data_IF_415239832412
#
_entry.id   IF_415239832412
#
_cell.length_a   1.000
_cell.length_b   1.000
_cell.length_c   1.000
_cell.angle_alpha   90.00
_cell.angle_beta   90.00
_cell.angle_gamma   90.00
#
_symmetry.space_group_name_H-M   'P 1'
#
loop_
_entity.id
_entity.type
_entity.pdbx_description
1 polymer ?
#
# COMPACT_ATOMS: atom_id res chain seq x y z
N UNK A 1 -17.88 4.09 9.10
CA UNK A 1 -17.62 4.07 7.99
C UNK A 1 -16.87 4.81 7.18
N UNK A 2 -16.60 4.69 6.29
CA UNK A 2 -15.14 5.03 5.46
C UNK A 2 -15.54 6.18 4.63
N UNK A 3 -14.65 7.08 3.92
CA UNK A 3 -14.80 8.02 3.07
C UNK A 3 -15.47 7.40 1.36
N UNK A 4 -16.45 8.54 0.62
CA UNK A 4 -16.80 8.19 -0.52
C UNK A 4 -15.44 8.37 -1.35
N UNK A 5 -16.04 7.71 -2.42
CA UNK A 5 -14.74 7.57 -3.20
C UNK A 5 -14.30 8.96 -3.82
N UNK A 6 -15.40 9.58 -3.87
CA UNK A 6 -14.69 10.84 -4.28
C UNK A 6 -13.94 11.91 -3.42
N UNK A 7 -14.36 11.76 -2.08
CA UNK A 7 -13.82 12.12 -0.91
C UNK A 7 -12.29 11.32 -0.46
N UNK A 8 -11.80 10.37 -1.33
CA UNK A 8 -10.59 9.08 -0.90
C UNK A 8 -10.19 10.05 -2.40
N UNK A 9 -10.68 10.21 -3.25
CA UNK A 9 -9.77 10.65 -4.26
C UNK A 9 -9.40 12.40 -4.11
N UNK A 10 -10.06 13.07 -3.19
CA UNK A 10 -9.74 14.78 -3.12
C UNK A 10 -8.81 14.30 -1.72
N UNK A 11 -8.35 13.15 -1.28
CA UNK A 11 -7.63 13.28 -0.18
C UNK A 11 -6.05 12.90 -0.90
N UNK A 12 -6.58 11.93 -1.86
CA UNK A 12 -5.30 11.51 -2.42
C UNK A 12 -4.40 12.85 -3.00
N UNK A 13 -5.72 13.62 -4.20
CA UNK A 13 -5.61 15.01 -4.31
C UNK A 13 -4.01 15.78 -3.75
N UNK A 14 -4.68 15.98 -2.09
CA UNK A 14 -4.15 16.68 -0.90
C UNK A 14 -2.68 15.98 -0.52
N UNK A 15 -2.62 14.70 -0.60
CA UNK A 15 -1.54 14.11 -0.41
C UNK A 15 -0.18 14.21 -1.39
N UNK A 16 -0.99 14.51 -2.50
CA UNK A 16 0.17 14.37 -3.49
C UNK A 16 0.87 16.18 -3.55
N UNK A 17 0.09 16.75 -3.23
CA UNK A 17 0.58 18.23 -3.06
C UNK A 17 0.90 18.37 -1.37
N UNK A 18 1.48 17.14 -0.77
CA UNK A 18 2.20 17.10 0.49
C UNK A 18 1.34 17.69 1.78
N UNK A 19 -0.11 17.56 1.69
CA UNK A 19 -0.85 18.32 2.43
C UNK A 19 -1.35 17.68 3.93
N UNK A 20 -1.62 16.30 3.46
CA UNK A 20 -2.35 15.15 4.59
C UNK A 20 -1.06 15.02 5.56
N UNK A 21 -0.27 15.91 5.83
CA UNK A 21 0.69 15.42 7.06
C UNK A 21 0.06 14.52 8.42
N UNK A 22 -1.33 14.69 8.50
CA UNK A 22 -1.44 14.07 9.93
C UNK A 22 -2.17 13.05 9.96
N UNK A 23 -3.01 12.96 8.41
CA UNK A 23 -3.06 11.93 7.98
C UNK A 23 -2.22 10.31 8.00
N UNK A 24 -1.31 10.96 7.22
CA UNK A 24 -0.30 9.91 6.64
C UNK A 24 0.36 9.46 8.17
N UNK A 25 0.89 10.05 9.12
CA UNK A 25 1.42 10.09 10.56
C UNK A 25 0.56 8.89 11.49
N UNK A 26 -0.86 9.16 11.18
CA UNK A 26 -1.91 8.08 11.98
C UNK A 26 -2.06 6.88 11.01
N UNK A 27 -2.15 6.81 9.76
CA UNK A 27 -1.61 5.48 9.00
C UNK A 27 -0.35 5.35 9.78
N UNK A 28 0.84 5.45 9.64
CA UNK A 28 2.10 4.64 10.32
C UNK A 28 1.85 4.21 11.53
N UNK A 29 0.74 5.30 12.59
CA UNK A 29 1.24 4.61 14.04
C UNK A 29 -0.42 4.32 14.55
N UNK A 30 -1.20 3.85 13.37
CA UNK A 30 -2.59 3.37 13.78
C UNK A 30 -2.07 1.60 13.74
N UNK A 31 -2.74 0.59 14.25
CA UNK A 31 -2.73 -0.36 14.83
C UNK A 31 -1.82 -1.32 12.79
N UNK A 32 -2.32 -0.93 12.50
CA UNK A 32 -1.98 -1.51 10.69
C UNK A 32 -0.52 -1.15 10.23
N UNK A 33 -0.39 -0.31 10.96
CA UNK A 33 1.33 0.75 10.34
C UNK A 33 1.84 -0.17 11.14
N UNK A 34 1.91 0.41 12.71
CA UNK A 34 2.71 -0.76 14.03
C UNK A 34 2.54 -1.55 13.68
N UNK A 35 2.21 -2.71 13.09
CA UNK A 35 2.32 -4.12 12.69
C UNK A 35 3.56 -4.07 11.35
N UNK A 36 3.06 -3.13 10.23
CA UNK A 36 4.06 -3.33 9.51
C UNK A 36 5.50 -2.77 9.64
N UNK A 37 5.68 -1.55 10.55
CA UNK A 37 6.28 -1.28 10.58
C UNK A 37 7.17 -2.01 11.81
N UNK A 38 7.00 -2.82 12.38
CA UNK A 38 7.29 -3.76 13.72
C UNK A 38 7.55 -5.34 12.49
N UNK A 39 7.64 -5.20 11.47
CA UNK A 39 7.84 -6.50 10.63
C UNK A 39 8.91 -6.16 9.50
N UNK A 40 9.14 -4.67 9.17
CA UNK A 40 10.29 -3.94 8.39
C UNK A 40 10.79 -3.64 8.88
N UNK A 41 11.05 -2.51 10.26
CA UNK A 41 11.83 -2.98 10.53
C UNK A 41 13.13 -3.79 11.00
N UNK A 42 14.25 -4.19 10.74
CA UNK A 42 15.45 -4.84 10.85
C UNK A 42 15.42 -5.67 9.79
N UNK A 43 14.51 -5.43 9.11
CA UNK A 43 14.42 -6.00 7.72
C UNK A 43 14.50 -5.31 6.18
N UNK A 44 15.40 -4.26 6.55
CA UNK A 44 15.11 -3.64 5.21
C UNK A 44 16.35 -3.50 4.60
N UNK A 45 16.70 -4.66 4.53
CA UNK A 45 17.48 -5.62 2.88
C UNK A 45 16.78 -6.41 2.22
N UNK A 46 15.57 -6.64 2.72
CA UNK A 46 14.66 -7.40 2.16
C UNK A 46 13.71 -6.89 1.49
N UNK A 47 13.37 -5.79 2.55
CA UNK A 47 11.46 -4.86 2.14
C UNK A 47 12.25 -3.37 2.29
N UNK A 48 11.16 -3.32 1.05
CA UNK A 48 11.52 -1.09 0.96
C UNK A 48 9.76 -0.80 1.43
N UNK A 49 9.24 -1.33 1.30
CA UNK A 49 7.60 -0.95 2.42
C UNK A 49 6.59 -1.56 2.23
N UNK A 50 5.49 -1.42 3.04
CA UNK A 50 4.53 -2.35 3.20
C UNK A 50 3.18 -1.51 3.04
N UNK A 51 1.64 -1.25 2.17
CA UNK A 51 0.85 -0.86 2.74
C UNK A 51 -0.36 -1.62 2.54
N UNK A 52 -1.43 -1.80 3.70
CA UNK A 52 -2.92 -1.81 3.32
C UNK A 52 -3.88 -1.38 2.57
N UNK A 53 -4.40 -1.65 1.82
CA UNK A 53 -5.84 -0.89 1.46
C UNK A 53 -6.92 -1.46 1.15
N UNK A 54 -7.84 -0.73 1.58
CA UNK A 54 -9.71 -1.32 1.65
C UNK A 54 -9.82 -1.52 0.39
N UNK A 55 -11.43 -1.40 0.35
CA UNK A 55 -11.79 -2.26 -1.01
C UNK A 55 -11.77 -0.92 -2.02
N UNK A 56 -11.48 0.14 -1.84
CA UNK A 56 -11.61 1.21 -2.72
C UNK A 56 -10.40 1.63 -3.21
N UNK A 57 -9.41 0.76 -2.77
CA UNK A 57 -8.27 1.39 -3.18
C UNK A 57 -7.54 2.11 -2.23
N UNK A 58 -8.40 2.91 -0.85
CA UNK A 58 -7.77 3.65 -0.01
C UNK A 58 -6.72 3.22 1.07
N UNK A 59 -5.48 3.70 1.61
CA UNK A 59 -4.52 3.40 2.95
C UNK A 59 -5.15 3.52 3.69
N UNK A 60 -5.00 2.33 4.25
CA UNK A 60 -5.29 2.53 5.59
C UNK A 60 -4.37 2.44 6.82
N UNK A 61 -3.16 1.21 5.98
CA UNK A 61 -1.81 1.63 6.90
C UNK A 61 -0.82 1.30 6.18
N UNK A 62 0.80 2.00 6.69
CA UNK A 62 1.66 1.98 5.78
C UNK A 62 2.83 1.92 6.72
N UNK A 63 3.99 1.37 6.30
CA UNK A 63 5.39 2.03 6.66
C UNK A 63 6.57 1.62 5.48
N UNK A 64 6.90 2.48 4.95
CA UNK A 64 7.05 4.25 5.51
C UNK A 64 5.92 5.00 4.61
N UNK A 65 5.79 5.90 4.64
CA UNK A 65 5.08 6.78 3.94
C UNK A 65 4.59 6.51 2.81
N UNK A 66 4.07 6.18 2.06
CA UNK A 66 4.04 6.01 0.63
C UNK A 66 3.32 6.99 -0.01
N UNK A 67 4.25 7.34 -1.51
CA UNK A 67 3.70 8.44 -2.45
C UNK A 67 2.16 8.89 -3.07
N UNK A 68 1.19 7.72 -2.96
CA UNK A 68 0.03 8.20 -2.88
C UNK A 68 -0.98 7.37 -1.63
N UNK A 69 -2.07 8.21 -1.65
CA UNK A 69 -3.09 7.42 -0.85
C UNK A 69 -4.16 6.62 -1.32
N UNK A 70 -4.25 7.06 -2.76
CA UNK A 70 -5.28 6.17 -3.16
C UNK A 70 -4.35 5.21 -4.26
N UNK A 71 -4.68 3.97 -4.26
CA UNK A 71 -4.05 2.77 -5.14
C UNK A 71 -4.93 2.55 -5.70
N UNK A 72 -6.34 2.80 -6.28
CA UNK A 72 -7.80 2.19 -6.93
C UNK A 72 -7.19 1.98 -8.01
N UNK A 73 -6.44 2.71 -8.54
CA UNK A 73 -6.22 3.22 -9.97
C UNK A 73 -5.01 2.41 -10.94
N UNK A 74 -4.11 1.73 -9.55
CA UNK A 74 -2.91 0.93 -9.83
C UNK A 74 -3.30 -0.35 -10.39
N UNK A 75 -2.68 -0.81 -11.19
CA UNK A 75 -2.42 -1.79 -11.77
C UNK A 75 -2.41 -3.55 -10.38
N UNK A 76 -1.56 -2.95 -9.80
CA UNK A 76 -1.71 -3.64 -8.74
C UNK A 76 -2.12 -4.18 -7.99
N UNK A 77 -3.49 -2.78 -7.23
CA UNK A 77 -4.19 -2.90 -6.96
C UNK A 77 -5.32 -3.53 -7.80
N UNK A 78 -6.01 -3.07 -8.63
CA UNK A 78 -6.62 -3.68 -9.40
C UNK A 78 -6.84 -5.02 -9.69
N UNK A 79 -5.89 -5.58 -10.10
CA UNK A 79 -5.66 -7.08 -10.32
C UNK A 79 -5.45 -8.00 -9.58
N UNK A 80 -5.17 -7.38 -8.08
CA UNK A 80 -5.20 -8.12 -7.15
C UNK A 80 -6.94 -8.02 -6.32
N UNK A 81 -7.14 -7.14 -6.34
CA UNK A 81 -8.86 -7.20 -5.72
C UNK A 81 -9.35 -8.07 -6.94
N UNK A 82 -9.27 -7.70 -8.09
CA UNK A 82 -10.12 -9.10 -9.17
C UNK A 82 -11.31 -9.20 -8.90
N UNK A 83 -12.19 -7.51 -8.69
CA UNK A 83 -13.57 -7.75 -8.26
C UNK A 83 -14.11 -8.42 -7.34
N UNK A 84 -13.28 -8.44 -6.13
CA UNK A 84 -13.81 -9.15 -4.80
C UNK A 84 -13.26 -10.75 -4.61
N UNK A 85 -12.59 -11.07 -6.06
CA UNK A 85 -12.37 -12.77 -6.19
C UNK A 85 -10.71 -12.75 -5.34
N UNK A 86 -9.92 -11.54 -5.70
CA UNK A 86 -8.92 -11.94 -4.95
C UNK A 86 -7.83 -12.38 -5.77
N UNK A 87 -6.24 -12.15 -5.78
CA UNK A 87 -5.81 -12.98 -6.35
C UNK A 87 -4.11 -12.60 -6.21
N UNK A 88 -2.96 -13.56 -6.00
CA UNK A 88 -1.49 -13.17 -5.76
C UNK A 88 -0.89 -12.27 -7.08
N UNK A 89 -0.54 -10.88 -6.84
CA UNK A 89 -0.14 -10.45 -8.35
C UNK A 89 1.27 -10.20 -7.74
N UNK A 90 2.33 -10.28 -8.92
CA UNK A 90 3.97 -9.97 -8.64
C UNK A 90 3.62 -8.96 -10.06
N UNK A 91 4.38 -7.96 -9.29
CA UNK A 91 4.52 -6.64 -10.41
C UNK A 91 5.95 -6.56 -11.01
N UNK A 92 6.51 -5.76 -12.00
CA UNK A 92 7.31 -5.63 -12.53
C UNK A 92 8.42 -5.09 -11.85
N UNK A 93 9.75 -5.27 -12.42
CA UNK A 93 10.76 -4.80 -11.38
C UNK A 93 10.83 -3.10 -11.38
N UNK A 94 10.94 -2.18 -10.27
CA UNK A 94 10.81 -0.86 -10.85
C UNK A 94 12.33 0.07 -10.01
N UNK A 95 12.41 0.97 -10.64
CA UNK A 95 13.84 1.55 -10.07
C UNK A 95 13.52 2.63 -9.46
N UNK A 96 14.06 3.06 -8.33
CA UNK A 96 13.77 3.89 -7.32
C UNK A 96 14.88 4.98 -7.51
N UNK A 97 15.25 5.65 -8.12
CA UNK A 97 15.57 6.98 -8.28
C UNK A 97 16.00 7.34 -7.20
N UNK A 98 15.51 7.09 -6.24
CA UNK A 98 16.01 8.57 -4.79
C UNK A 98 16.79 7.38 -4.12
N UNK A 99 17.21 6.19 -4.22
CA UNK A 99 17.83 4.90 -3.40
C UNK A 99 18.59 4.63 -4.69
N UNK A 100 18.77 4.73 -5.56
CA UNK A 100 19.56 3.90 -6.86
C UNK A 100 19.13 2.62 -6.47
N UNK A 101 18.07 1.66 -6.39
CA UNK A 101 17.48 0.37 -6.14
C UNK A 101 16.45 -0.17 -6.98
N UNK A 102 16.33 -1.31 -6.95
CA UNK A 102 15.36 -2.07 -7.33
C UNK A 102 14.36 -2.65 -6.66
N UNK A 103 12.91 -2.97 -7.22
CA UNK A 103 12.39 -3.36 -6.12
C UNK A 103 10.77 -4.15 -7.08
N UNK A 104 10.49 -4.92 -6.29
CA UNK A 104 9.20 -5.95 -6.91
C UNK A 104 7.91 -5.28 -5.93
N UNK A 105 7.38 -5.32 -6.34
CA UNK A 105 5.85 -5.23 -5.75
C UNK A 105 4.93 -6.00 -5.51
N UNK A 106 4.65 -6.83 -4.11
CA UNK A 106 3.79 -8.45 -4.65
C UNK A 106 2.78 -7.59 -4.06
N UNK A 107 1.76 -8.43 -4.14
CA UNK A 107 0.26 -7.92 -4.02
C UNK A 107 -0.56 -8.95 -3.01
N UNK A 108 -1.05 -8.94 -2.57
CA UNK A 108 -1.51 -10.10 -1.85
C UNK A 108 -3.14 -9.83 -0.94
N UNK A 109 -4.27 -10.37 -1.74
CA UNK A 109 -5.46 -10.48 -1.04
C UNK A 109 -6.02 -10.48 0.44
N UNK A 110 -5.98 -9.64 1.23
CA UNK A 110 -6.54 -9.96 2.55
C UNK A 110 -8.28 -9.83 2.63
N UNK A 111 -8.77 -11.48 3.09
CA UNK A 111 -10.12 -11.75 3.05
C UNK A 111 -10.71 -11.96 4.08
N UNK A 112 -11.43 -11.96 4.46
CA UNK A 112 -12.74 -12.22 5.41
C UNK A 112 -13.67 -13.68 5.11
N UNK A 113 -13.85 -14.57 5.60
CA UNK A 113 -15.25 -15.15 5.16
C UNK A 113 -15.13 -15.73 3.72
N UNK A 114 -13.96 -15.64 2.55
CA UNK A 114 -13.90 -16.20 1.05
C UNK A 114 -13.85 -14.62 0.56
N UNK A 115 -14.42 -13.58 1.04
CA UNK A 115 -14.01 -12.43 0.18
C UNK A 115 -12.93 -11.27 0.35
N UNK A 116 -12.39 -10.75 -0.63
CA UNK A 116 -11.56 -10.20 -0.71
C UNK A 116 -12.06 -8.84 0.27
N UNK A 117 -11.65 -8.78 1.27
CA UNK A 117 -11.67 -7.27 1.91
C UNK A 117 -10.99 -5.86 1.89
N UNK A 118 -9.65 -6.24 1.12
CA UNK A 118 -8.61 -5.41 1.12
C UNK A 118 -6.73 -6.32 0.28
N UNK A 119 -6.18 -5.47 0.18
CA UNK A 119 -4.86 -5.24 -0.72
C UNK A 119 -3.92 -5.12 -0.13
N UNK A 120 -3.14 -6.15 0.50
CA UNK A 120 -1.65 -5.74 1.38
C UNK A 120 -0.70 -6.30 0.38
N UNK A 121 -0.07 -4.24 -0.25
CA UNK A 121 0.97 -4.21 -0.94
C UNK A 121 2.33 -4.35 -0.57
N UNK A 122 3.47 -5.20 -0.77
CA UNK A 122 5.07 -5.23 0.29
C UNK A 122 5.64 -4.99 -1.37
N UNK A 123 6.74 -3.79 -1.13
CA UNK A 123 8.05 -4.00 -1.87
C UNK A 123 8.87 -4.57 -1.33
N UNK A 124 9.72 -5.68 -2.30
CA UNK A 124 10.81 -6.39 -1.70
C UNK A 124 12.01 -5.90 -2.94
N UNK A 125 13.10 -5.81 -2.03
CA UNK A 125 14.73 -5.13 -3.09
C UNK A 125 14.71 -6.47 -3.70
N UNK A 126 15.40 -5.78 -4.72
CA UNK A 126 15.96 -6.64 -5.63
C UNK A 126 17.71 -7.17 -5.10
N UNK A 127 17.89 -8.28 -4.85
CA UNK A 127 19.11 -8.33 -3.95
C UNK A 127 19.51 -9.51 -5.37
N UNK A 128 21.19 -8.32 -5.27
CA UNK A 128 21.82 -9.22 -6.54
C UNK A 128 23.02 -9.77 -6.02
#
# INVERSE_FOLDING_TARGET
KGLSLDEIKLVDRQWLAGEQQELADALRDNPVGRFLRDELVGAEHVYTEAFLCDTNGATVGEYPRTSDYWQGDETTFVECYNGGDGKVVVGPLLHDKSTQSYSIHVSVPVRDGGRTTGVLVVGLRNIE
#
